data_IF_416465028502
#
_entry.id   IF_416465028502
#
_cell.length_a   1.000
_cell.length_b   1.000
_cell.length_c   1.000
_cell.angle_alpha   90.00
_cell.angle_beta   90.00
_cell.angle_gamma   90.00
#
_symmetry.space_group_name_H-M   'P 1'
#
loop_
_entity.id
_entity.type
_entity.pdbx_description
1 polymer ?
#
# COMPACT_ATOMS: atom_id res chain seq x y z
N UNK A 1 -11.13 -30.82 3.75
CA UNK A 1 -10.09 -30.11 3.71
C UNK A 1 -10.09 -28.77 3.75
N UNK A 2 -10.20 -27.87 4.85
CA UNK A 2 -10.32 -26.33 4.91
C UNK A 2 -8.91 -26.61 4.69
N UNK A 3 -8.77 -25.88 3.30
CA UNK A 3 -7.73 -24.48 2.86
C UNK A 3 -7.92 -23.32 3.87
N UNK A 4 -7.26 -23.21 5.22
CA UNK A 4 -7.44 -22.16 5.96
C UNK A 4 -6.12 -21.19 4.71
N UNK A 5 -6.73 -20.09 4.11
CA UNK A 5 -5.49 -19.54 3.01
C UNK A 5 -5.18 -18.69 4.01
N UNK A 6 -4.24 -18.86 5.11
CA UNK A 6 -3.53 -18.00 5.98
C UNK A 6 -2.73 -16.73 5.28
N UNK A 7 -2.92 -15.49 5.81
CA UNK A 7 -2.70 -14.83 4.96
C UNK A 7 -0.97 -14.24 5.29
N UNK A 8 -0.53 -14.43 3.67
CA UNK A 8 0.83 -13.86 3.80
C UNK A 8 1.19 -12.52 3.19
N UNK A 9 1.31 -11.40 4.06
CA UNK A 9 1.71 -10.17 3.83
C UNK A 9 2.34 -10.60 2.51
N UNK A 10 2.17 -9.50 1.01
CA UNK A 10 3.30 -8.60 0.71
C UNK A 10 4.22 -8.45 1.03
N UNK A 11 5.71 -8.40 0.88
CA UNK A 11 6.80 -8.23 1.49
C UNK A 11 7.06 -7.22 0.12
N UNK A 12 7.65 -5.71 1.04
CA UNK A 12 7.89 -4.71 0.24
C UNK A 12 8.83 -4.91 -0.78
N UNK A 13 10.51 -5.50 -0.30
CA UNK A 13 11.94 -5.88 -1.03
C UNK A 13 11.79 -6.72 -1.87
N UNK A 14 10.65 -7.52 -1.72
CA UNK A 14 10.11 -8.30 -2.96
C UNK A 14 9.20 -7.91 -3.88
N UNK A 15 8.55 -6.79 -3.91
CA UNK A 15 7.84 -6.27 -4.94
C UNK A 15 8.86 -5.61 -5.45
N UNK A 16 9.57 -4.55 -4.69
CA UNK A 16 10.53 -3.94 -5.37
C UNK A 16 11.55 -4.70 -6.37
N UNK A 17 11.95 -5.73 -5.68
CA UNK A 17 12.46 -7.03 -6.42
C UNK A 17 12.00 -7.34 -8.12
N UNK A 18 10.42 -7.51 -8.12
CA UNK A 18 10.03 -7.75 -9.09
C UNK A 18 9.46 -6.55 -9.91
N UNK A 19 9.74 -5.51 -9.60
CA UNK A 19 9.79 -4.14 -10.20
C UNK A 19 10.71 -3.75 -10.90
N UNK A 20 11.85 -4.85 -10.76
CA UNK A 20 12.99 -4.54 -11.32
C UNK A 20 13.58 -2.76 -10.51
N UNK A 21 13.10 -2.23 -9.29
CA UNK A 21 13.36 -1.18 -9.30
C UNK A 21 15.06 -0.57 -9.11
N UNK A 22 15.88 -1.68 -9.40
CA UNK A 22 17.18 -0.62 -9.28
C UNK A 22 17.51 -0.45 -11.16
N UNK A 23 17.00 -1.31 -11.89
CA UNK A 23 16.91 -0.77 -13.47
C UNK A 23 16.32 0.60 -13.44
N UNK A 24 15.21 0.24 -12.92
CA UNK A 24 14.31 1.67 -13.12
C UNK A 24 14.81 2.80 -12.93
N UNK A 25 16.06 3.16 -11.75
CA UNK A 25 16.61 3.74 -10.86
C UNK A 25 17.78 4.36 -11.63
N UNK A 26 18.28 3.55 -12.18
CA UNK A 26 19.26 3.75 -13.07
C UNK A 26 18.77 4.54 -14.59
N UNK A 27 17.77 3.93 -15.09
CA UNK A 27 16.85 4.33 -16.13
C UNK A 27 16.47 6.02 -15.73
N UNK A 28 16.22 6.11 -14.39
CA UNK A 28 15.69 7.49 -13.96
C UNK A 28 16.81 8.69 -14.08
N UNK A 29 17.99 7.98 -13.63
CA UNK A 29 19.76 8.47 -13.70
C UNK A 29 19.98 9.29 -15.15
N UNK A 30 20.10 7.83 -15.79
CA UNK A 30 20.22 8.73 -16.92
C UNK A 30 19.88 8.92 -17.92
N UNK A 31 18.23 9.48 -17.55
CA UNK A 31 17.68 10.31 -18.12
C UNK A 31 17.82 11.46 -17.44
N UNK A 32 17.74 11.71 -16.00
CA UNK A 32 18.31 13.05 -15.38
C UNK A 32 19.69 13.46 -15.84
N UNK A 33 20.76 12.68 -16.48
CA UNK A 33 22.06 13.45 -16.88
C UNK A 33 21.75 14.06 -18.31
N UNK A 34 21.25 13.28 -18.94
CA UNK A 34 20.85 13.40 -20.39
C UNK A 34 20.18 14.96 -20.25
N UNK A 35 18.85 14.94 -19.41
CA UNK A 35 18.15 16.39 -20.01
C UNK A 35 18.95 17.14 -18.90
N UNK A 36 19.64 17.50 -18.01
CA UNK A 36 20.30 18.02 -17.58
C UNK A 36 19.53 18.22 -16.02
N UNK A 37 19.01 17.61 -15.40
CA UNK A 37 17.78 17.72 -14.06
C UNK A 37 19.35 18.04 -12.99
N UNK A 38 18.58 18.59 -12.04
CA UNK A 38 19.71 18.66 -10.77
C UNK A 38 19.32 16.92 -10.20
N UNK A 39 20.24 16.79 -9.23
CA UNK A 39 19.86 15.74 -7.99
C UNK A 39 19.00 15.25 -7.49
N UNK A 40 18.65 16.50 -7.07
CA UNK A 40 17.66 17.22 -6.17
C UNK A 40 16.11 16.12 -7.09
N UNK A 41 16.02 16.87 -8.47
CA UNK A 41 14.83 16.40 -9.13
C UNK A 41 14.78 14.87 -9.30
N UNK A 42 15.89 14.08 -9.51
CA UNK A 42 16.32 12.67 -9.91
C UNK A 42 15.47 12.07 -8.43
N UNK A 43 16.42 12.64 -7.13
CA UNK A 43 16.05 11.78 -6.25
C UNK A 43 14.45 11.63 -5.85
N UNK A 44 13.83 13.17 -6.22
CA UNK A 44 12.36 13.34 -5.85
C UNK A 44 11.81 12.21 -6.90
N UNK A 45 11.69 12.29 -8.48
CA UNK A 45 11.56 11.25 -9.14
C UNK A 45 11.76 9.98 -8.65
N UNK A 46 12.38 9.15 -7.93
CA UNK A 46 13.28 7.80 -7.35
C UNK A 46 12.32 7.63 -6.43
N UNK A 47 12.16 8.65 -5.46
CA UNK A 47 11.92 8.74 -4.29
C UNK A 47 10.23 8.00 -4.54
N UNK A 48 9.41 8.91 -5.48
CA UNK A 48 8.28 8.80 -5.81
C UNK A 48 7.55 7.23 -6.49
N UNK A 49 8.96 7.07 -7.43
CA UNK A 49 8.44 5.31 -7.88
C UNK A 49 8.28 3.98 -6.85
N UNK A 50 9.45 4.64 -6.00
CA UNK A 50 9.38 3.77 -4.35
C UNK A 50 8.21 3.57 -4.04
N UNK A 51 7.64 5.06 -3.85
CA UNK A 51 6.08 5.15 -2.89
C UNK A 51 5.35 4.80 -4.03
N UNK A 52 5.03 4.92 -5.25
CA UNK A 52 3.99 4.00 -5.94
C UNK A 52 3.81 2.44 -5.39
N UNK A 53 4.86 1.87 -5.15
CA UNK A 53 4.61 0.18 -4.89
C UNK A 53 4.45 -0.19 -3.55
N UNK A 54 5.21 1.10 -2.85
CA UNK A 54 4.87 1.15 -1.01
C UNK A 54 3.42 1.18 -1.02
N UNK A 55 2.18 1.77 -1.27
CA UNK A 55 1.16 2.45 -1.40
C UNK A 55 0.61 1.14 -1.99
N UNK A 56 0.89 1.17 -2.99
CA UNK A 56 0.09 -0.70 -3.48
C UNK A 56 0.19 -1.93 -2.71
N UNK A 57 1.74 -2.08 -2.12
CA UNK A 57 1.71 -3.42 -1.29
C UNK A 57 1.21 -2.80 -0.22
N UNK A 58 0.83 -1.74 0.83
CA UNK A 58 0.42 -1.48 1.81
C UNK A 58 -1.24 -1.52 1.47
N UNK A 59 -1.60 -1.22 0.31
CA UNK A 59 -3.32 -0.96 -0.01
C UNK A 59 -3.53 -2.75 0.17
N UNK A 60 -3.06 -3.55 -0.62
CA UNK A 60 -3.20 -4.83 -0.83
C UNK A 60 -3.20 -5.49 0.71
N UNK A 61 -2.03 -4.99 1.22
CA UNK A 61 -2.44 -6.01 2.47
C UNK A 61 -2.82 -5.73 3.29
N UNK A 62 -3.46 -4.02 3.58
CA UNK A 62 -4.29 -3.86 4.03
C UNK A 62 -5.95 -4.56 3.61
N UNK A 63 -6.31 -4.99 2.20
CA UNK A 63 -7.41 -5.46 2.48
C UNK A 63 -7.76 -6.80 1.99
N UNK A 64 -6.14 -7.50 2.08
CA UNK A 64 -6.56 -8.74 2.22
C UNK A 64 -6.60 -9.35 3.96
N UNK A 65 -6.00 -8.50 4.79
CA UNK A 65 -5.99 -8.53 5.85
C UNK A 65 -7.74 -8.00 6.52
N UNK A 66 -8.43 -7.20 6.18
CA UNK A 66 -9.80 -6.79 6.33
C UNK A 66 -10.65 -8.27 5.91
N UNK A 67 -10.24 -8.42 4.87
CA UNK A 67 -11.32 -9.55 4.27
C UNK A 67 -10.85 -11.17 5.26
N UNK A 68 -10.04 -11.08 6.16
CA UNK A 68 -10.17 -12.48 6.47
C UNK A 68 -10.55 -11.92 8.23
N UNK A 69 -10.50 -10.46 8.92
CA UNK A 69 -11.25 -10.02 9.83
C UNK A 69 -12.69 -9.97 9.39
N UNK A 70 -13.31 -9.69 8.73
CA UNK A 70 -14.56 -10.38 8.13
C UNK A 70 -14.82 -11.25 7.96
N UNK A 71 -13.85 -12.53 7.41
CA UNK A 71 -14.55 -13.79 7.67
C UNK A 71 -14.54 -14.20 8.62
N UNK A 72 -14.00 -13.65 9.65
CA UNK A 72 -13.80 -14.61 11.23
C UNK A 72 -14.78 -13.81 11.76
N UNK A 73 -15.03 -12.66 11.75
CA UNK A 73 -16.10 -12.20 12.37
C UNK A 73 -18.09 -12.23 11.77
N UNK A 74 -17.27 -13.12 10.50
CA UNK A 74 -19.24 -13.13 9.63
C UNK A 74 -19.67 -12.41 9.30
N UNK A 75 -18.82 -11.24 8.93
CA UNK A 75 -19.45 -10.17 8.23
C UNK A 75 -19.07 -9.85 7.46
N UNK A 76 -19.94 -9.16 6.21
CA UNK A 76 -19.49 -8.52 4.92
C UNK A 76 -18.55 -7.56 4.74
N UNK A 77 -17.39 -7.59 3.41
CA UNK A 77 -16.80 -5.83 3.31
C UNK A 77 -17.70 -4.66 3.35
N UNK A 78 -18.93 -4.90 3.41
CA UNK A 78 -19.67 -3.32 3.50
C UNK A 78 -19.66 -3.11 4.95
N UNK A 79 -19.50 -3.57 6.42
CA UNK A 79 -19.27 -3.94 7.62
C UNK A 79 -18.06 -2.71 8.10
N UNK A 80 -16.91 -3.00 6.66
CA UNK A 80 -15.49 -2.13 7.28
C UNK A 80 -15.98 -0.45 6.99
N UNK A 81 -16.05 -0.06 8.37
CA UNK A 81 -15.84 1.61 8.21
C UNK A 81 -15.37 2.15 8.13
N UNK A 82 -14.80 3.43 7.08
CA UNK A 82 -13.40 4.07 7.45
C UNK A 82 -13.65 5.15 8.84
N UNK A 83 -12.38 5.13 8.97
CA UNK A 83 -12.17 5.79 10.46
C UNK A 83 -13.14 6.89 10.92
N UNK A 84 -13.10 7.75 10.27
CA UNK A 84 -13.66 9.28 9.53
C UNK A 84 -14.94 8.34 9.98
N UNK A 85 -15.87 7.94 9.61
CA UNK A 85 -17.53 7.07 9.71
C UNK A 85 -17.32 6.59 10.99
N UNK A 86 -16.35 5.77 11.36
CA UNK A 86 -16.33 5.29 13.29
C UNK A 86 -16.10 6.29 14.01
N UNK A 87 -15.88 7.80 13.43
CA UNK A 87 -15.53 8.83 14.91
C UNK A 87 -16.85 9.30 14.59
N UNK A 88 -17.19 9.71 13.64
CA UNK A 88 -18.69 10.18 13.66
C UNK A 88 -20.13 9.59 14.39
N UNK A 89 -19.45 8.07 14.19
CA UNK A 89 -20.52 6.82 15.03
C UNK A 89 -20.13 7.13 16.10
N UNK A 90 -19.51 6.81 16.50
CA UNK A 90 -19.21 6.80 18.09
C UNK A 90 -19.33 8.69 18.63
N UNK A 91 -19.34 9.88 18.34
CA UNK A 91 -19.51 11.14 18.65
C UNK A 91 -20.79 10.90 18.73
N UNK A 92 -21.96 10.45 17.77
CA UNK A 92 -23.18 10.49 17.69
C UNK A 92 -23.61 10.05 19.06
N UNK A 93 -23.36 8.74 19.26
CA UNK A 93 -23.62 7.65 20.46
C UNK A 93 -23.54 8.56 21.44
N UNK A 94 -22.36 9.54 21.81
CA UNK A 94 -22.39 10.05 22.96
C UNK A 94 -23.48 11.43 23.71
N UNK A 95 -24.18 11.42 22.89
CA UNK A 95 -25.91 11.98 23.25
C UNK A 95 -26.96 11.56 24.13
N UNK A 96 -26.77 10.78 24.96
CA UNK A 96 -28.23 10.56 25.84
C UNK A 96 -27.34 10.74 27.01
#
# INVERSE_FOLDING_TARGET
>A
MNNETKFTPKDLDEELVKAKMLERMRDVIETAISKGFSAREALEIMTREIHLIRDEVLLHNKKAHNNIVCRELGVDDSAVIPQRQYLCALMRGSRH
#
